data_IF_246536951162
#
_entry.id   IF_246536951162
#
_cell.length_a   1.000
_cell.length_b   1.000
_cell.length_c   1.000
_cell.angle_alpha   90.00
_cell.angle_beta   90.00
_cell.angle_gamma   90.00
#
_symmetry.space_group_name_H-M   'P 1'
#
loop_
_entity.id
_entity.type
_entity.pdbx_description
1 polymer ?
#
# COMPACT_ATOMS: atom_id res chain seq x y z
N UNK A 1 8.98 -2.50 -7.62
CA UNK A 1 8.37 -3.21 -6.55
C UNK A 1 7.10 -3.61 -6.61
N UNK A 2 6.17 -2.74 -6.79
CA UNK A 2 4.60 -3.13 -6.94
C UNK A 2 4.58 -4.50 -8.38
N UNK A 3 5.01 -3.66 -9.35
CA UNK A 3 5.14 -4.93 -10.81
C UNK A 3 5.40 -6.25 -10.43
N UNK A 4 6.84 -6.67 -9.67
CA UNK A 4 7.52 -7.92 -9.06
C UNK A 4 6.14 -8.76 -7.67
N UNK A 5 5.11 -7.79 -7.55
CA UNK A 5 4.70 -8.13 -6.40
C UNK A 5 3.97 -9.73 -7.25
N UNK A 6 3.96 -11.25 -6.20
CA UNK A 6 3.41 -12.09 -6.90
C UNK A 6 1.96 -12.49 -5.70
N UNK A 7 2.44 -11.94 -4.50
CA UNK A 7 1.23 -12.45 -3.19
C UNK A 7 0.47 -11.47 -2.83
N UNK A 8 1.15 -10.60 -2.02
CA UNK A 8 0.15 -9.67 -1.84
C UNK A 8 0.70 -8.56 -1.72
N UNK A 9 0.14 -7.30 -1.69
CA UNK A 9 0.66 -5.55 -1.19
C UNK A 9 0.01 -4.88 0.34
N UNK A 10 0.28 -4.79 0.79
CA UNK A 10 0.06 -3.63 2.20
C UNK A 10 0.22 -2.34 1.54
N UNK A 11 -0.94 -1.40 1.41
CA UNK A 11 -0.51 -0.09 1.19
C UNK A 11 -1.09 1.21 1.90
N UNK A 12 -0.70 1.62 2.27
CA UNK A 12 -1.07 2.90 2.91
C UNK A 12 -0.90 4.35 3.06
N UNK A 13 -1.85 5.15 3.10
CA UNK A 13 -1.27 6.33 2.33
C UNK A 13 -2.71 7.28 2.53
N UNK A 14 -2.59 8.76 2.44
CA UNK A 14 -3.47 10.07 2.57
C UNK A 14 -4.55 9.54 1.46
N UNK A 15 -3.90 9.80 -0.05
CA UNK A 15 -4.74 9.68 -0.83
C UNK A 15 -4.01 8.30 -2.07
N UNK A 16 -5.28 7.81 -2.60
CA UNK A 16 -4.81 7.07 -3.44
C UNK A 16 -4.68 7.71 -5.25
N UNK A 17 -5.41 8.85 -5.32
CA UNK A 17 -5.28 9.56 -6.19
C UNK A 17 -4.28 10.11 -6.98
N UNK A 18 -3.63 10.46 -5.18
CA UNK A 18 -2.24 11.23 -5.51
C UNK A 18 -1.13 10.44 -5.93
N UNK A 19 -0.77 9.28 -6.03
CA UNK A 19 -0.46 8.55 -6.62
C UNK A 19 -0.44 8.70 -8.14
N UNK A 20 0.90 8.83 -9.01
CA UNK A 20 0.77 9.11 -10.66
C UNK A 20 -0.02 7.88 -11.35
N UNK A 21 -0.43 7.81 -12.33
CA UNK A 21 -1.13 7.05 -13.34
C UNK A 21 -0.22 5.83 -13.43
N UNK A 22 1.21 6.17 -13.77
CA UNK A 22 1.79 4.66 -13.53
C UNK A 22 2.18 3.71 -12.52
N UNK A 23 1.66 4.19 -11.49
CA UNK A 23 1.49 3.03 -9.94
C UNK A 23 0.13 3.05 -9.93
N UNK A 24 -0.78 3.84 -10.43
CA UNK A 24 -2.39 3.18 -10.49
C UNK A 24 -2.69 1.73 -11.59
N UNK A 25 -1.31 1.95 -12.73
CA UNK A 25 -1.70 0.98 -13.69
C UNK A 25 -0.70 -0.49 -13.07
N UNK A 26 0.41 -0.01 -12.18
CA UNK A 26 1.13 -1.30 -11.57
C UNK A 26 0.07 -1.86 -10.78
N UNK A 27 -0.44 -1.42 -10.01
CA UNK A 27 -1.77 -1.96 -9.08
C UNK A 27 -2.79 -2.58 -9.59
N UNK A 28 -3.34 -2.03 -10.41
CA UNK A 28 -4.24 -2.99 -11.62
C UNK A 28 -3.35 -4.06 -12.31
N UNK A 29 -2.29 -4.19 -12.87
CA UNK A 29 -1.37 -5.17 -13.19
C UNK A 29 -1.39 -6.16 -12.55
N UNK A 30 -0.76 -5.67 -10.86
CA UNK A 30 -0.52 -6.67 -9.64
C UNK A 30 -1.91 -7.11 -9.49
N UNK A 31 -3.06 -6.79 -9.30
CA UNK A 31 -4.13 -7.46 -9.18
C UNK A 31 -4.44 -8.05 -10.32
N UNK A 32 -4.65 -7.84 -11.50
CA UNK A 32 -5.02 -8.83 -12.43
C UNK A 32 -4.02 -10.00 -12.64
N UNK A 33 -3.31 -10.05 -11.85
CA UNK A 33 -2.21 -11.50 -12.02
C UNK A 33 -2.64 -12.27 -10.58
N UNK A 34 -3.78 -11.72 -9.73
CA UNK A 34 -4.49 -12.35 -8.52
C UNK A 34 -3.37 -11.93 -7.18
N UNK A 35 -2.95 -10.67 -7.31
CA UNK A 35 -2.33 -10.13 -5.98
C UNK A 35 -3.43 -9.98 -4.98
N UNK A 36 -3.28 -9.77 -3.57
CA UNK A 36 -4.08 -9.29 -2.87
C UNK A 36 -3.63 -8.28 -2.50
N UNK A 37 -4.18 -7.08 -2.97
CA UNK A 37 -4.05 -5.53 -3.18
C UNK A 37 -4.96 -5.09 -1.21
N UNK A 38 -4.56 -4.78 0.13
CA UNK A 38 -5.34 -4.47 0.85
C UNK A 38 -4.41 -2.66 0.99
N UNK A 39 -5.34 -2.08 1.04
CA UNK A 39 -5.47 -0.72 1.38
C UNK A 39 -5.31 0.21 2.69
N UNK A 40 -4.97 1.21 3.08
CA UNK A 40 -5.86 2.10 4.38
C UNK A 40 -5.54 3.32 3.70
N UNK A 41 -6.13 3.99 3.80
CA UNK A 41 -6.03 5.42 3.42
C UNK A 41 -6.87 6.67 3.99
N UNK A 42 -6.50 7.80 3.88
CA UNK A 42 -6.64 8.80 4.69
C UNK A 42 -8.48 9.15 4.22
N UNK A 43 -8.34 8.78 2.61
CA UNK A 43 -9.84 9.30 2.47
C UNK A 43 -10.18 8.27 1.19
N UNK A 44 -11.57 8.08 1.35
CA UNK A 44 -12.05 7.01 0.40
C UNK A 44 -11.83 7.39 -1.05
N UNK A 45 -10.94 5.96 -2.12
CA UNK A 45 -10.60 6.50 -3.31
C UNK A 45 -11.77 5.71 -4.09
N UNK A 46 -12.01 6.27 -5.66
CA UNK A 46 -13.03 5.56 -5.98
C UNK A 46 -12.43 4.81 -7.49
N UNK A 47 -10.82 4.81 -7.62
CA UNK A 47 -9.92 4.19 -8.45
C UNK A 47 -10.71 2.47 -8.32
N UNK A 48 -11.30 2.24 -9.54
CA UNK A 48 -11.65 0.60 -9.39
C UNK A 48 -10.22 0.04 -9.78
N UNK A 49 -9.22 -1.04 -8.57
CA UNK A 49 -8.73 -1.68 -8.55
C UNK A 49 -9.21 -3.37 -8.75
N UNK A 50 -8.96 -4.12 -9.24
CA UNK A 50 -10.07 -5.30 -8.95
C UNK A 50 -9.09 -6.22 -7.32
N UNK A 51 -10.16 -6.55 -6.66
CA UNK A 51 -9.76 -7.24 -5.85
C UNK A 51 -8.97 -6.86 -4.63
N UNK A 52 -9.17 -5.18 -4.34
CA UNK A 52 -8.83 -4.27 -3.44
C UNK A 52 -9.58 -3.75 -2.31
N UNK A 53 -9.19 -4.66 -1.37
CA UNK A 53 -9.85 -4.23 -0.04
C UNK A 53 -9.29 -2.79 0.28
N UNK A 54 -10.09 -2.08 1.36
CA UNK A 54 -9.90 -0.81 1.40
C UNK A 54 -10.18 -0.45 3.00
N UNK A 55 -9.53 0.15 3.63
CA UNK A 55 -10.02 0.72 5.07
C UNK A 55 -9.52 2.43 5.21
N UNK A 56 -10.21 2.79 5.74
CA UNK A 56 -10.23 4.37 6.22
C UNK A 56 -9.38 4.51 7.61
N UNK A 57 -8.83 5.65 7.47
CA UNK A 57 -7.51 5.90 8.38
C UNK A 57 -7.59 7.56 8.17
N UNK A 58 -8.52 8.57 8.79
CA UNK A 58 -8.47 9.88 8.31
C UNK A 58 -6.99 10.83 8.53
N UNK A 59 -6.40 10.26 9.34
CA UNK A 59 -5.16 10.60 10.28
C UNK A 59 -3.58 9.99 9.79
N UNK A 60 -3.71 9.61 8.51
CA UNK A 60 -3.03 8.82 7.67
C UNK A 60 -2.19 9.70 6.85
N UNK A 61 -0.98 10.10 7.10
CA UNK A 61 0.08 11.06 6.59
C UNK A 61 1.51 10.93 5.92
N UNK A 62 1.52 9.56 5.89
CA UNK A 62 2.91 8.84 5.05
C UNK A 62 2.29 7.86 4.00
N UNK A 63 3.17 7.98 3.40
CA UNK A 63 3.08 6.58 1.84
C UNK A 63 4.27 5.10 2.62
N UNK A 64 3.16 4.34 3.37
CA UNK A 64 3.90 3.37 3.32
C UNK A 64 3.64 1.95 2.74
N UNK A 65 4.62 1.06 2.18
CA UNK A 65 4.39 0.11 0.98
C UNK A 65 4.93 -1.42 1.61
N UNK A 66 4.19 -2.37 1.77
CA UNK A 66 4.93 -3.96 1.65
C UNK A 66 4.57 -4.37 0.48
N UNK A 67 5.34 -5.28 0.17
CA UNK A 67 5.27 -5.93 -1.04
C UNK A 67 5.78 -8.01 -0.38
N UNK A 68 4.74 -8.51 -0.67
CA UNK A 68 5.13 -9.97 -0.40
C UNK A 68 5.81 -10.06 0.91
N UNK A 69 5.59 -9.74 2.03
CA UNK A 69 6.56 -9.51 3.21
C UNK A 69 8.27 -9.21 2.74
N UNK A 70 8.68 -8.81 1.80
CA UNK A 70 10.07 -9.21 1.46
C UNK A 70 10.45 -7.71 1.03
N UNK A 71 10.17 -6.90 0.61
CA UNK A 71 9.99 -5.71 0.13
C UNK A 71 9.10 -4.08 0.89
N UNK A 72 9.86 -3.36 1.29
CA UNK A 72 9.28 -2.23 2.51
C UNK A 72 9.76 -0.99 1.88
N UNK A 73 8.98 0.05 1.80
CA UNK A 73 8.92 1.26 1.44
C UNK A 73 7.89 2.22 2.57
N UNK A 74 8.71 3.51 2.93
CA UNK A 74 8.07 4.51 3.54
C UNK A 74 8.42 6.09 2.98
N UNK A 75 7.11 6.58 2.73
CA UNK A 75 7.99 8.03 2.12
C UNK A 75 7.17 9.19 2.51
N UNK A 76 7.48 10.09 2.76
CA UNK A 76 6.45 11.68 2.46
C UNK A 76 5.45 11.31 0.89
N UNK A 77 4.34 12.23 1.76
CA UNK A 77 2.92 12.42 0.62
C UNK A 77 3.47 12.37 -1.18
N UNK A 78 4.33 13.77 -0.62
CA UNK A 78 4.94 13.78 -1.82
C UNK A 78 5.82 13.26 -2.63
N UNK A 79 6.38 12.14 -2.23
CA UNK A 79 7.63 11.54 -2.56
C UNK A 79 9.08 12.22 -2.59
N UNK A 80 8.78 13.07 -1.89
CA UNK A 80 9.88 14.25 -2.21
C UNK A 80 11.46 13.25 -1.01
N UNK A 81 10.93 12.92 0.07
CA UNK A 81 12.04 11.79 0.69
C UNK A 81 11.06 10.29 1.26
N UNK A 82 12.12 9.11 0.62
CA UNK A 82 11.73 8.14 0.53
C UNK A 82 12.73 7.30 1.40
N UNK A 83 12.39 6.19 1.63
CA UNK A 83 13.32 4.95 2.34
C UNK A 83 13.05 3.62 1.71
N UNK A 84 13.42 2.67 0.79
CA UNK A 84 13.44 1.52 0.28
C UNK A 84 13.84 0.36 0.76
N UNK A 85 13.73 -0.61 1.19
CA UNK A 85 14.02 -2.02 1.68
C UNK A 85 13.68 -3.53 1.30
N UNK A 86 14.61 -3.77 0.62
CA UNK A 86 14.71 -5.44 -0.18
C UNK A 86 15.22 -5.93 1.04
N UNK A 87 14.95 -6.38 2.31
CA UNK A 87 15.28 -6.96 3.28
C UNK A 87 13.99 -7.70 4.29
N UNK A 88 13.43 -8.75 4.34
CA UNK A 88 12.86 -10.03 5.07
C UNK A 88 12.38 -8.89 6.15
N UNK A 89 13.50 -8.92 7.50
CA UNK A 89 13.42 -8.46 8.46
C UNK A 89 12.76 -7.27 8.64
N UNK A 90 13.33 -6.40 7.94
CA UNK A 90 12.92 -4.61 8.04
C UNK A 90 11.29 -4.93 7.36
N UNK A 91 11.37 -5.53 6.41
CA UNK A 91 10.15 -5.38 5.64
C UNK A 91 8.68 -6.00 6.58
N UNK A 92 8.94 -7.19 7.25
CA UNK A 92 8.05 -7.88 8.29
C UNK A 92 7.98 -7.40 9.33
N UNK A 93 8.68 -6.26 9.95
CA UNK A 93 8.32 -5.68 10.96
C UNK A 93 7.58 -4.50 10.28
N UNK A 94 7.80 -3.38 9.27
CA UNK A 94 6.94 -2.76 8.80
C UNK A 94 5.76 -3.56 8.59
N UNK A 95 5.32 -4.51 7.96
CA UNK A 95 4.04 -5.46 7.80
C UNK A 95 3.28 -5.38 9.14
N UNK A 96 3.91 -5.81 10.46
CA UNK A 96 3.35 -5.93 11.50
C UNK A 96 3.09 -4.86 11.91
N UNK A 97 3.63 -4.13 11.89
CA UNK A 97 2.74 -2.56 12.42
C UNK A 97 1.74 -1.89 11.22
N UNK A 98 1.78 -2.28 10.41
CA UNK A 98 0.36 -1.95 9.35
C UNK A 98 -0.53 -2.84 9.78
N UNK A 99 -0.16 -4.11 9.91
CA UNK A 99 -1.33 -5.21 9.84
C UNK A 99 -2.13 -5.03 11.37
N UNK A 100 -1.61 -4.60 12.69
CA UNK A 100 -2.16 -3.67 13.59
C UNK A 100 -3.08 -2.29 13.08
N UNK A 101 -2.32 -1.56 12.32
CA UNK A 101 -3.36 -0.19 12.04
C UNK A 101 -4.55 -0.95 10.97
N UNK A 102 -4.22 -1.62 9.95
CA UNK A 102 -5.14 -2.65 9.46
C UNK A 102 -6.61 -2.84 10.31
N UNK A 103 -6.40 -3.72 11.10
CA UNK A 103 -7.44 -3.96 12.00
C UNK A 103 -8.13 -2.97 13.05
N UNK A 104 -7.59 -2.06 13.06
CA UNK A 104 -8.27 -0.71 14.01
C UNK A 104 -8.54 0.02 12.47
N UNK A 105 -8.63 0.05 11.53
CA UNK A 105 -8.64 1.36 10.92
C UNK A 105 -10.58 1.13 10.32
N UNK A 106 -11.00 1.83 9.59
CA UNK A 106 -12.82 1.61 9.82
C UNK A 106 -12.65 0.93 8.58
N UNK A 107 -13.41 -0.04 8.20
CA UNK A 107 -13.88 -0.50 7.31
C UNK A 107 -15.02 -0.05 6.34
N UNK A 108 -14.44 0.24 5.04
CA UNK A 108 -15.56 1.11 4.20
C UNK A 108 -16.68 -0.09 3.26
#
# INVERSE_FOLDING_TARGET
MISRAVQDILLVAPKLDDFGEGVILALKEAAGRGVKIRSILGTKSEINIPNFQQRIKEDTLAIDLVIDSVEAMISMPDLSVCGWADNPLISMQLEGFLEQTWKMSKKV
#
